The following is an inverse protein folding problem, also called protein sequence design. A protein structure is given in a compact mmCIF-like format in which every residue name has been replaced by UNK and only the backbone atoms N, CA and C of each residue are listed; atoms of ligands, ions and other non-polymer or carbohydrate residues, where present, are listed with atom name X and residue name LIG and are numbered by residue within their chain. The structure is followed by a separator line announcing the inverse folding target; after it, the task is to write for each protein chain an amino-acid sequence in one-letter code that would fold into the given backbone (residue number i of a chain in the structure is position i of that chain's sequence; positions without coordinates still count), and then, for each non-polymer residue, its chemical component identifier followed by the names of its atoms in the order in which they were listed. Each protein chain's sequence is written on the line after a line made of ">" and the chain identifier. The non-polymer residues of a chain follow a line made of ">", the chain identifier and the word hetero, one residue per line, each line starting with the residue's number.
data_IF_879799144955
#
_entry.id   IF_879799144955
#
_cell.length_a   1.000
_cell.length_b   1.000
_cell.length_c   1.000
_cell.angle_alpha   90.00
_cell.angle_beta   90.00
_cell.angle_gamma   90.00
#
_symmetry.space_group_name_H-M   'P 1'
#
loop_
_entity.id
_entity.type
_entity.pdbx_description
1 polymer ?
#
# COMPACT_ATOMS: atom_id res chain seq x y z
N UNK A 1 -14.30 12.41 0.39
CA UNK A 1 -13.53 13.28 1.03
C UNK A 1 -13.40 14.21 0.60
N UNK A 2 -13.38 15.58 0.79
CA UNK A 2 -12.32 16.85 0.35
C UNK A 2 -11.12 16.95 0.18
N UNK A 3 -10.61 17.53 -1.10
CA UNK A 3 -9.37 17.62 -1.69
C UNK A 3 -8.33 17.86 -0.73
N UNK A 4 -8.43 18.65 0.78
CA UNK A 4 -7.81 19.23 1.53
C UNK A 4 -7.62 18.12 2.86
N UNK A 5 -8.49 17.42 2.95
CA UNK A 5 -8.63 16.58 4.05
C UNK A 5 -7.59 15.12 3.73
N UNK A 6 -7.92 14.86 1.75
CA UNK A 6 -7.40 14.28 1.77
C UNK A 6 -5.60 14.42 1.61
N UNK A 7 -5.25 15.73 1.33
CA UNK A 7 -3.85 15.94 1.79
C UNK A 7 -4.09 16.13 3.39
N UNK A 8 -4.44 16.42 4.42
CA UNK A 8 -4.19 16.33 5.60
C UNK A 8 -3.71 14.65 5.87
N UNK A 9 -4.60 14.21 5.73
CA UNK A 9 -4.35 12.82 5.63
C UNK A 9 -2.76 11.77 4.87
N UNK A 10 -3.02 12.29 3.95
CA UNK A 10 -1.14 12.02 3.42
C UNK A 10 -0.60 12.54 4.13
N UNK A 11 0.06 13.90 4.88
CA UNK A 11 0.54 14.22 5.69
C UNK A 11 0.70 13.44 6.85
N UNK A 12 -0.35 12.99 7.65
CA UNK A 12 -0.64 12.63 8.75
C UNK A 12 -0.11 11.27 8.18
N UNK A 13 -0.42 10.69 6.96
CA UNK A 13 0.31 9.26 6.83
C UNK A 13 2.18 9.51 6.47
N UNK A 14 2.42 10.87 6.92
CA UNK A 14 3.72 11.03 6.56
C UNK A 14 4.71 11.29 5.54
N UNK A 15 4.08 11.50 4.27
CA UNK A 15 3.93 12.27 3.41
C UNK A 15 4.42 13.82 3.33
N UNK A 16 5.28 14.05 2.77
CA UNK A 16 6.12 15.32 2.34
C UNK A 16 5.11 15.99 1.10
N UNK A 17 3.93 16.81 1.50
CA UNK A 17 3.77 17.36 0.50
C UNK A 17 3.09 19.00 0.06
N UNK A 18 3.77 19.74 -1.02
CA UNK A 18 3.65 20.94 -0.60
C UNK A 18 2.75 21.28 -2.09
N UNK A 19 2.17 22.23 -1.97
CA UNK A 19 1.32 22.93 -2.95
C UNK A 19 1.85 24.15 -3.82
N UNK A 20 1.88 23.80 -5.14
CA UNK A 20 2.39 25.03 -6.19
C UNK A 20 1.18 25.18 -7.38
N UNK A 21 0.77 26.63 -7.33
CA UNK A 21 0.14 26.78 -8.16
C UNK A 21 -1.73 26.48 -8.25
N UNK A 22 -1.80 25.95 -7.40
CA UNK A 22 -3.30 25.39 -7.12
C UNK A 22 -3.14 23.70 -6.73
N UNK A 23 -2.04 23.33 -7.58
CA UNK A 23 -1.89 21.74 -7.52
C UNK A 23 -1.12 21.40 -6.14
N UNK A 24 -1.44 20.43 -5.58
CA UNK A 24 -0.65 19.69 -4.17
C UNK A 24 0.16 18.45 -5.08
N UNK A 25 1.63 18.96 -4.52
CA UNK A 25 2.86 17.74 -5.16
C UNK A 25 2.80 16.79 -4.00
N UNK A 26 3.70 15.56 -3.79
CA UNK A 26 3.45 14.59 -2.88
C UNK A 26 5.07 14.00 -3.61
N UNK A 27 5.93 14.56 -2.49
CA UNK A 27 6.76 13.76 -2.80
C UNK A 27 7.47 12.08 -2.43
N UNK A 28 7.34 11.71 -3.67
CA UNK A 28 7.20 9.74 -2.97
C UNK A 28 8.40 9.09 -2.89
N UNK A 29 9.45 9.73 -3.57
CA UNK A 29 11.04 9.55 -3.25
C UNK A 29 11.72 10.83 -3.08
N UNK A 30 12.48 11.16 -2.77
CA UNK A 30 13.73 12.26 -2.44
C UNK A 30 13.83 13.44 -3.94
N UNK A 31 13.14 14.38 -3.86
CA UNK A 31 13.15 15.23 -5.10
C UNK A 31 12.16 14.80 -6.41
N UNK A 32 11.28 13.66 -5.84
CA UNK A 32 10.58 12.56 -6.75
C UNK A 32 9.28 12.89 -6.81
N UNK A 33 8.32 13.71 -6.97
CA UNK A 33 6.96 14.25 -7.47
C UNK A 33 6.09 13.57 -8.20
N UNK A 34 4.80 13.65 -7.14
CA UNK A 34 3.48 13.23 -7.79
C UNK A 34 2.38 13.67 -7.74
N UNK A 35 1.73 14.49 -8.51
CA UNK A 35 0.27 15.53 -7.70
C UNK A 35 -0.21 14.66 -6.80
N UNK A 36 -0.99 14.91 -6.11
CA UNK A 36 -2.33 14.50 -5.20
C UNK A 36 -3.54 15.31 -5.48
N UNK A 37 -4.86 13.88 -5.99
CA UNK A 37 -4.78 12.91 -6.23
C UNK A 37 -4.12 11.91 -6.92
N UNK A 38 -2.90 11.14 -7.02
CA UNK A 38 -2.18 10.39 -8.29
C UNK A 38 -3.20 10.36 -9.14
N UNK A 39 -4.05 9.90 -9.66
CA UNK A 39 -4.55 9.73 -10.78
C UNK A 39 -5.63 11.20 -11.16
N UNK A 40 -5.26 12.24 -10.61
CA UNK A 40 -5.15 13.89 -11.01
C UNK A 40 -4.39 14.35 -12.58
N UNK A 41 -5.75 14.10 -13.98
CA UNK A 41 -5.01 14.29 -15.04
C UNK A 41 -4.45 16.09 -15.02
N UNK A 42 -3.27 15.89 -15.46
CA UNK A 42 -2.63 17.30 -15.37
C UNK A 42 -2.51 17.45 -17.12
N UNK A 43 -3.04 18.79 -17.73
CA UNK A 43 -1.94 18.90 -19.13
C UNK A 43 -1.14 19.34 -19.34
N UNK A 44 -0.19 19.02 -20.01
CA UNK A 44 0.66 19.16 -20.07
C UNK A 44 1.22 20.49 -20.42
N UNK A 45 2.00 21.69 -19.78
CA UNK A 45 2.43 23.13 -19.56
C UNK A 45 1.34 24.00 -18.93
N UNK A 46 0.23 23.19 -18.17
CA UNK A 46 -0.70 24.00 -17.58
C UNK A 46 -0.56 24.18 -16.01
N UNK A 47 0.64 23.24 -15.44
CA UNK A 47 0.96 23.30 -13.92
C UNK A 47 2.22 24.01 -13.95
N UNK A 48 2.82 23.87 -12.71
CA UNK A 48 4.79 24.42 -12.76
C UNK A 48 4.70 23.00 -11.32
N UNK A 49 5.51 22.75 -11.73
CA UNK A 49 6.31 21.49 -10.61
C UNK A 49 6.87 22.75 -9.39
N UNK A 50 6.90 21.34 -8.14
CA UNK A 50 8.12 21.85 -6.97
C UNK A 50 9.24 21.84 -7.50
N UNK A 51 10.02 23.54 -7.01
CA UNK A 51 11.36 23.84 -6.78
C UNK A 51 12.23 22.04 -6.92
N UNK A 52 11.82 21.33 -5.96
CA UNK A 52 12.52 20.34 -5.76
C UNK A 52 12.53 19.11 -7.07
N UNK A 53 11.28 19.02 -7.99
CA UNK A 53 11.50 18.51 -9.14
C UNK A 53 12.26 18.62 -10.09
N UNK A 54 13.25 19.92 -10.18
CA UNK A 54 14.58 20.08 -10.78
C UNK A 54 15.78 19.28 -10.09
N UNK A 55 16.26 18.79 -9.42
CA UNK A 55 17.04 17.92 -8.98
C UNK A 55 16.39 16.22 -9.56
N UNK A 56 15.31 15.96 -9.64
CA UNK A 56 15.09 14.35 -9.86
C UNK A 56 14.65 14.20 -11.12
N UNK A 57 12.77 15.20 -10.31
CA UNK A 57 12.20 14.89 -11.55
C UNK A 57 10.36 14.63 -11.20
N UNK A 58 9.31 14.48 -11.89
CA UNK A 58 8.01 14.59 -11.68
C UNK A 58 7.35 13.56 -12.51
N UNK A 59 6.01 12.57 -11.76
CA UNK A 59 5.60 11.88 -12.61
C UNK A 59 3.92 11.96 -12.56
N UNK A 60 2.93 12.59 -13.70
CA UNK A 60 1.89 12.69 -13.33
C UNK A 60 0.92 12.30 -14.69
N UNK A 61 -0.20 11.91 -14.55
CA UNK A 61 -1.39 11.49 -15.23
C UNK A 61 -1.51 12.05 -16.27
N UNK A 62 -1.73 11.93 -17.41
CA UNK A 62 -2.14 13.03 -18.98
C UNK A 62 -3.32 12.29 -19.28
N UNK A 63 -4.36 13.32 -20.05
CA UNK A 63 -4.93 13.07 -20.90
C UNK A 63 -4.84 11.65 -21.93
N UNK A 64 -5.92 11.08 -22.49
CA UNK A 64 -5.76 9.86 -23.15
C UNK A 64 -5.26 10.22 -24.55
N UNK A 65 -5.34 11.22 -24.71
CA UNK A 65 -5.01 12.06 -25.96
C UNK A 65 -3.38 12.89 -26.36
N UNK A 66 -3.27 12.67 -24.74
CA UNK A 66 -2.15 13.45 -25.15
C UNK A 66 -0.76 12.70 -24.70
N UNK A 67 0.18 12.71 -25.55
CA UNK A 67 1.34 12.37 -25.75
C UNK A 67 2.30 12.43 -24.61
N UNK A 68 1.84 10.46 -23.86
CA UNK A 68 2.28 10.03 -22.64
C UNK A 68 3.70 9.58 -23.54
N UNK A 69 4.48 9.49 -22.38
CA UNK A 69 5.94 8.83 -22.76
C UNK A 69 5.89 7.70 -21.36
N UNK A 70 4.99 7.27 -20.27
CA UNK A 70 4.80 6.67 -19.25
C UNK A 70 3.21 6.38 -18.58
N UNK A 71 3.45 5.44 -17.93
CA UNK A 71 1.94 4.72 -17.13
C UNK A 71 2.41 4.65 -15.71
N UNK A 72 0.77 4.85 -15.20
CA UNK A 72 0.66 4.82 -13.65
C UNK A 72 0.32 3.71 -13.47
N UNK A 73 0.80 2.37 -13.31
CA UNK A 73 -0.07 1.40 -13.03
C UNK A 73 -0.75 1.29 -11.66
N UNK A 74 -1.97 1.14 -11.37
CA UNK A 74 -2.57 0.68 -10.26
C UNK A 74 -3.06 -0.35 -10.34
N UNK A 75 -3.48 -0.78 -8.74
CA UNK A 75 -4.25 -2.03 -8.84
C UNK A 75 -5.12 -1.39 -7.99
N UNK A 76 -6.46 -1.79 -8.91
CA UNK A 76 -7.96 -1.71 -8.49
C UNK A 76 -8.51 -3.12 -8.82
N UNK A 77 -9.75 -2.94 -8.44
CA UNK A 77 -11.34 -3.73 -8.17
C UNK A 77 -12.41 -2.49 -8.52
N UNK A 78 -12.78 -3.15 -9.94
CA UNK A 78 -13.76 -2.28 -10.49
C UNK A 78 -14.99 -3.25 -10.94
N UNK A 79 -16.03 -2.77 -11.19
CA UNK A 79 -17.47 -3.30 -11.10
C UNK A 79 -17.47 -3.92 -9.95
N UNK A 80 -17.72 -3.33 -8.77
CA UNK A 80 -17.63 -3.51 -7.34
C UNK A 80 -19.01 -3.56 -7.06
N UNK A 81 -20.20 -3.77 -7.94
CA UNK A 81 -22.12 -4.13 -7.69
C UNK A 81 -22.01 -5.39 -7.83
N UNK A 82 -21.00 -6.25 -8.05
CA UNK A 82 -21.63 -7.73 -8.90
C UNK A 82 -20.56 -8.24 -8.05
N UNK A 83 -19.71 -7.77 -6.88
CA UNK A 83 -18.81 -8.24 -6.09
C UNK A 83 -19.62 -9.06 -4.94
N UNK A 84 -19.62 -10.21 -4.56
CA UNK A 84 -19.91 -11.23 -3.48
C UNK A 84 -18.77 -12.07 -3.06
N UNK A 85 -18.90 -13.04 -1.82
CA UNK A 85 -18.22 -13.73 -1.68
C UNK A 85 -18.06 -15.05 -2.46
N UNK A 86 -19.04 -15.13 -3.06
CA UNK A 86 -19.32 -16.19 -4.11
C UNK A 86 -18.51 -16.17 -5.72
N UNK A 87 -18.22 -14.89 -5.85
CA UNK A 87 -17.16 -14.38 -6.98
C UNK A 87 -16.08 -14.62 -6.62
N UNK A 88 -15.68 -14.79 -5.42
CA UNK A 88 -13.99 -15.54 -5.22
C UNK A 88 -13.87 -17.19 -5.95
N UNK A 89 -12.31 -16.80 -6.64
CA UNK A 89 -11.68 -18.66 -6.76
C UNK A 89 -12.21 -19.13 -5.34
N UNK A 90 -12.51 -20.53 -5.34
CA UNK A 90 -12.23 -21.32 -4.09
C UNK A 90 -12.00 -21.22 -3.25
N UNK A 91 -10.19 -21.33 -3.15
CA UNK A 91 -9.22 -21.12 -2.52
C UNK A 91 -9.55 -19.79 -1.62
N UNK A 92 -9.56 -18.08 -2.26
CA UNK A 92 -10.13 -17.04 -1.47
C UNK A 92 -11.46 -17.33 -0.82
N UNK A 93 -12.22 -17.75 -1.53
CA UNK A 93 -13.81 -18.07 -0.63
C UNK A 93 -13.82 -18.64 0.48
N UNK A 94 -12.56 -20.26 0.61
CA UNK A 94 -12.67 -20.75 1.38
C UNK A 94 -11.44 -20.02 2.83
N UNK A 95 -10.52 -18.81 2.56
CA UNK A 95 -9.65 -18.29 3.39
C UNK A 95 -10.80 -17.25 4.54
N UNK A 96 -11.78 -16.95 3.83
CA UNK A 96 -12.70 -15.63 4.16
C UNK A 96 -13.89 -16.25 4.77
N UNK A 97 -14.15 -17.65 4.75
CA UNK A 97 -15.03 -18.41 5.30
C UNK A 97 -14.27 -19.18 6.79
N UNK A 98 -12.85 -19.31 6.91
CA UNK A 98 -12.33 -19.72 7.65
C UNK A 98 -12.14 -18.27 9.00
N UNK A 99 -12.04 -17.24 8.35
CA UNK A 99 -11.82 -16.64 8.75
C UNK A 99 -12.76 -15.98 9.91
N UNK A 100 -13.44 -16.18 8.84
CA UNK A 100 -15.02 -15.35 10.07
C UNK A 100 -15.65 -16.43 10.92
N UNK A 101 -15.20 -17.82 10.57
CA UNK A 101 -15.47 -18.01 12.11
C UNK A 101 -15.23 -17.68 13.33
N UNK A 102 -13.89 -17.20 13.33
CA UNK A 102 -12.86 -16.62 14.54
C UNK A 102 -13.13 -15.36 14.46
N UNK A 103 -12.75 -14.40 13.55
CA UNK A 103 -12.63 -13.47 13.14
C UNK A 103 -13.54 -12.14 12.85
N UNK A 104 -14.34 -11.19 12.95
CA UNK A 104 -15.53 -10.26 12.89
C UNK A 104 -14.59 -9.09 12.89
N UNK A 105 -15.54 -8.38 11.32
CA UNK A 105 -14.91 -6.82 11.03
C UNK A 105 -15.72 -6.18 12.01
N UNK A 106 -15.32 -4.99 12.15
CA UNK A 106 -16.41 -3.79 12.57
C UNK A 106 -15.86 -2.46 12.63
N UNK A 107 -16.45 -0.83 12.38
CA UNK A 107 -15.74 -0.15 12.63
C UNK A 107 -15.40 0.26 14.34
N UNK A 108 -14.36 1.13 13.96
CA UNK A 108 -13.83 1.59 15.36
C UNK A 108 -14.27 2.82 15.29
N UNK A 109 -15.17 3.41 16.09
CA UNK A 109 -15.70 4.54 16.15
C UNK A 109 -14.80 5.61 16.86
N UNK A 110 -14.10 5.42 17.74
CA UNK A 110 -13.29 6.18 18.37
C UNK A 110 -12.30 6.11 18.60
N UNK A 111 -11.08 7.67 18.69
CA UNK A 111 -9.83 7.36 18.93
C UNK A 111 -9.23 6.79 20.16
N UNK A 112 -10.41 6.85 21.12
CA UNK A 112 -10.11 6.61 22.26
C UNK A 112 -10.09 4.69 22.40
N UNK A 113 -10.96 3.86 21.56
CA UNK A 113 -11.08 2.45 20.97
C UNK A 113 -9.88 1.68 20.57
N UNK A 114 -9.57 2.56 19.54
CA UNK A 114 -8.25 2.66 18.78
C UNK A 114 -7.09 2.72 19.12
N UNK A 115 -6.86 3.54 20.41
CA UNK A 115 -5.58 3.64 21.09
C UNK A 115 -5.41 2.69 21.92
N UNK A 116 -6.35 2.30 22.71
CA UNK A 116 -6.78 1.20 23.73
C UNK A 116 -5.88 -0.25 22.88
N UNK A 117 -6.50 -0.65 21.90
CA UNK A 117 -6.56 -1.74 21.56
C UNK A 117 -5.68 -2.10 19.65
N UNK A 118 -4.84 -0.79 18.97
CA UNK A 118 -4.47 -0.54 17.98
C UNK A 118 -3.03 -1.13 18.38
N UNK A 119 -2.51 -0.22 19.02
CA UNK A 119 -1.00 -0.22 19.03
C UNK A 119 0.11 -1.68 19.59
N UNK A 120 -0.76 -2.37 19.65
CA UNK A 120 0.07 -3.98 20.10
C UNK A 120 -0.05 -4.48 18.24
N UNK A 121 -0.93 -4.37 17.85
CA UNK A 121 -0.80 -5.08 16.56
C UNK A 121 -0.24 -4.61 15.08
N UNK A 122 0.14 -2.77 15.85
CA UNK A 122 1.16 -2.01 14.84
C UNK A 122 2.65 -2.43 15.20
N UNK A 123 2.70 -2.49 16.50
CA UNK A 123 3.67 -2.97 16.86
C UNK A 123 4.52 -4.71 16.37
N UNK A 124 3.42 -4.96 16.28
CA UNK A 124 3.84 -6.91 15.80
C UNK A 124 3.75 -6.64 14.14
N UNK A 125 2.99 -6.27 13.21
CA UNK A 125 2.93 -5.56 11.85
C UNK A 125 4.65 -4.76 11.47
N UNK A 126 5.26 -4.10 12.28
CA UNK A 126 6.04 -3.64 12.68
C UNK A 126 7.17 -4.20 12.64
N UNK A 127 7.43 -5.27 13.68
CA UNK A 127 8.44 -6.12 14.01
C UNK A 127 8.42 -7.05 13.02
N UNK A 128 7.63 -7.79 12.62
CA UNK A 128 7.46 -8.52 11.42
C UNK A 128 7.97 -8.04 9.96
N UNK A 129 7.43 -6.83 9.09
CA UNK A 129 7.80 -6.50 8.23
C UNK A 129 8.70 -5.63 8.35
N UNK A 130 9.67 -5.59 9.36
CA UNK A 130 10.99 -4.94 8.97
C UNK A 130 10.52 -3.34 8.72
N UNK A 131 9.28 -2.52 8.84
CA UNK A 131 8.93 -1.79 7.92
C UNK A 131 9.65 -0.32 8.69
N UNK A 132 10.75 0.29 8.18
CA UNK A 132 11.96 1.36 8.40
C UNK A 132 11.09 3.01 8.75
N UNK A 133 9.53 2.58 8.06
CA UNK A 133 8.73 3.39 7.08
C UNK A 133 7.90 4.18 8.64
N UNK A 134 8.01 5.35 9.50
CA UNK A 134 7.24 5.32 10.74
C UNK A 134 7.53 4.90 11.97
N UNK A 135 8.81 4.35 12.19
CA UNK A 135 9.41 4.19 13.52
C UNK A 135 8.99 4.41 14.87
N UNK A 136 8.27 6.11 14.56
CA UNK A 136 8.14 7.01 15.79
C UNK A 136 6.57 6.07 15.88
N UNK A 137 6.23 6.00 15.40
CA UNK A 137 4.58 5.00 15.81
C UNK A 137 4.81 3.79 16.75
N UNK A 138 6.03 3.66 17.28
CA UNK A 138 6.55 2.50 17.56
C UNK A 138 6.18 2.77 19.70
N UNK A 139 6.41 4.02 19.56
CA UNK A 139 6.28 5.56 21.03
C UNK A 139 4.97 5.20 21.22
N UNK A 140 4.29 4.66 22.38
CA UNK A 140 2.78 4.66 22.45
C UNK A 140 2.26 6.30 22.46
N UNK A 141 2.93 7.31 23.01
CA UNK A 141 2.89 8.49 22.96
C UNK A 141 2.78 8.93 21.74
N UNK A 142 3.24 8.59 20.48
CA UNK A 142 3.42 9.18 19.26
C UNK A 142 2.19 8.84 18.23
N UNK A 143 2.19 7.44 18.73
CA UNK A 143 0.54 6.52 18.32
C UNK A 143 -0.43 7.31 19.00
N UNK A 144 -0.93 7.51 20.00
CA UNK A 144 -1.90 8.38 20.41
C UNK A 144 -1.74 9.47 19.82
N UNK A 145 -0.87 10.54 20.01
CA UNK A 145 -1.35 11.66 19.20
C UNK A 145 -1.76 11.53 17.30
N UNK A 146 -0.64 10.48 17.24
CA UNK A 146 -1.19 9.93 15.78
C UNK A 146 -2.67 9.63 15.64
N UNK A 147 -3.05 8.75 16.31
CA UNK A 147 -4.39 8.60 16.72
C UNK A 147 -5.47 9.64 16.77
N UNK A 148 -5.04 10.69 17.46
CA UNK A 148 -6.20 11.96 17.58
C UNK A 148 -6.17 12.51 16.41
N UNK A 149 -5.36 12.69 15.52
CA UNK A 149 -5.52 13.55 14.72
C UNK A 149 -5.30 12.93 13.41
N UNK A 150 -5.64 11.54 13.36
CA UNK A 150 -6.49 10.28 12.17
C UNK A 150 -7.94 10.78 12.43
N UNK A 151 -8.62 10.73 14.05
CA UNK A 151 -10.08 10.61 13.93
C UNK A 151 -10.54 12.18 13.91
N UNK A 152 -9.73 12.85 13.64
CA UNK A 152 -9.91 14.71 13.30
C UNK A 152 -10.36 14.53 11.80
N UNK A 153 -9.97 14.28 10.89
CA UNK A 153 -9.94 14.26 9.16
C UNK A 153 -11.64 13.32 9.19
N UNK A 154 -12.36 14.12 8.55
CA UNK A 154 -13.69 13.36 8.02
C UNK A 154 -13.51 12.21 7.03
N UNK A 155 -14.33 11.66 7.19
CA UNK A 155 -14.59 10.68 6.25
C UNK A 155 -13.72 9.30 6.02
N UNK A 156 -13.20 8.98 7.06
CA UNK A 156 -11.93 8.56 7.32
C UNK A 156 -12.74 6.93 8.13
N UNK A 157 -13.22 6.10 7.16
CA UNK A 157 -13.72 4.79 8.11
C UNK A 157 -12.58 4.01 8.36
N UNK A 158 -12.37 3.53 9.81
CA UNK A 158 -11.74 2.09 10.28
C UNK A 158 -12.12 1.52 10.82
N UNK A 159 -12.00 0.26 9.86
CA UNK A 159 -12.25 -0.96 10.35
C UNK A 159 -11.30 -1.99 11.07
N UNK A 160 -11.74 -2.46 11.97
CA UNK A 160 -11.38 -3.29 13.25
C UNK A 160 -11.73 -4.84 13.03
N UNK A 161 -10.27 -5.90 13.01
CA UNK A 161 -10.65 -7.48 12.90
C UNK A 161 -10.28 -7.59 14.33
N UNK A 162 -11.48 -8.37 14.76
CA UNK A 162 -11.80 -8.49 16.13
C UNK A 162 -11.61 -10.43 16.16
N UNK A 163 -11.01 -10.77 16.85
CA UNK A 163 -11.21 -12.36 17.91
C UNK A 163 -11.80 -11.72 19.09
N UNK A 164 -12.54 -12.25 19.88
CA UNK A 164 -13.31 -11.98 20.89
C UNK A 164 -13.32 -10.31 21.51
N UNK A 165 -12.32 -10.00 22.28
CA UNK A 165 -11.89 -8.76 22.71
C UNK A 165 -10.64 -8.17 22.03
N UNK A 166 -10.42 -9.24 21.91
CA UNK A 166 -8.86 -8.56 21.10
C UNK A 166 -9.02 -8.28 19.43
N UNK A 167 -8.21 -6.72 19.52
CA UNK A 167 -8.16 -6.26 18.22
C UNK A 167 -6.65 -6.81 17.06
N UNK A 168 -7.42 -7.70 16.60
CA UNK A 168 -6.07 -8.30 15.44
C UNK A 168 -5.38 -7.55 14.73
N UNK A 169 -6.16 -6.66 13.97
CA UNK A 169 -5.77 -5.94 12.83
C UNK A 169 -6.26 -4.45 12.52
N UNK A 170 -6.04 -3.60 11.60
CA UNK A 170 -6.42 -2.46 11.27
C UNK A 170 -6.75 -1.73 9.87
N UNK A 171 -7.89 -1.74 9.59
CA UNK A 171 -7.67 -0.90 8.42
C UNK A 171 -8.17 0.70 8.27
N UNK A 172 -7.64 1.24 7.64
CA UNK A 172 -8.23 2.59 7.01
C UNK A 172 -8.17 2.84 5.85
N UNK A 173 -9.33 3.20 5.20
CA UNK A 173 -10.19 3.51 4.09
C UNK A 173 -10.58 4.94 4.15
N UNK A 174 -10.86 5.30 2.92
CA UNK A 174 -12.00 6.66 2.61
C UNK A 174 -12.01 6.35 0.77
N UNK A 175 -13.30 7.53 1.14
CA UNK A 175 -13.63 7.68 -0.20
C UNK A 175 -13.60 9.22 -0.50
N UNK A 176 -12.91 9.04 -2.18
CA UNK A 176 -12.59 10.22 -2.81
C UNK A 176 -13.03 10.03 -4.35
N UNK A 177 -14.18 10.85 -5.16
CA UNK A 177 -14.57 10.87 -6.58
C UNK A 177 -14.77 9.59 -6.44
N UNK A 178 -15.70 8.61 -5.66
CA UNK A 178 -16.34 7.23 -6.31
C UNK A 178 -15.48 6.28 -6.21
N UNK A 179 -14.07 6.54 -5.87
CA UNK A 179 -12.76 5.48 -5.15
C UNK A 179 -12.89 5.38 -4.04
N UNK A 180 -12.95 4.10 -3.99
CA UNK A 180 -12.79 3.85 -2.10
C UNK A 180 -11.44 3.33 -2.31
N UNK A 181 -10.73 4.15 -1.51
CA UNK A 181 -8.78 3.68 -1.10
C UNK A 181 -8.93 3.06 0.22
N UNK A 182 -8.51 1.60 -0.25
CA UNK A 182 -7.87 0.76 1.28
C UNK A 182 -6.27 1.27 1.37
N UNK A 183 -6.41 2.27 2.00
CA UNK A 183 -5.26 3.23 2.44
C UNK A 183 -4.03 2.37 3.14
N UNK A 184 -4.59 1.94 4.10
CA UNK A 184 -3.19 1.24 5.28
C UNK A 184 -3.76 0.11 5.71
N UNK A 185 -3.14 -0.90 5.40
CA UNK A 185 -3.28 -2.14 6.83
C UNK A 185 -2.47 -2.44 7.79
N UNK A 186 -2.73 -3.07 8.62
CA UNK A 186 -1.42 -3.85 9.74
C UNK A 186 -2.57 -4.97 10.35
N UNK A 187 -1.85 -5.75 10.49
CA UNK A 187 -2.48 -6.78 12.00
C UNK A 187 -1.41 -7.82 12.35
N UNK A 188 -2.02 -7.92 13.57
CA UNK A 188 -0.37 -8.94 14.13
C UNK A 188 -0.27 -10.42 13.58
N UNK A 189 0.74 -11.21 13.84
CA UNK A 189 0.84 -12.57 13.78
C UNK A 189 -0.02 -13.79 13.53
N UNK A 190 -0.68 -13.84 14.64
CA UNK A 190 -1.39 -14.42 15.14
C UNK A 190 -3.10 -14.38 14.14
N UNK A 191 -3.38 -12.98 14.11
CA UNK A 191 -4.75 -12.90 12.86
C UNK A 191 -4.11 -12.95 11.77
N UNK A 192 -3.32 -12.73 11.27
CA UNK A 192 -3.01 -13.08 9.90
C UNK A 192 -2.53 -14.83 9.36
N UNK A 193 -2.04 -15.70 10.30
CA UNK A 193 -2.36 -16.95 10.32
C UNK A 193 -3.79 -17.05 10.07
N UNK A 194 -4.76 -16.22 10.93
CA UNK A 194 -6.57 -16.58 10.67
C UNK A 194 -6.61 -15.97 9.28
N UNK A 195 -6.11 -15.91 8.31
CA UNK A 195 -6.21 -14.85 7.19
C UNK A 195 -7.11 -13.78 7.40
N UNK A 196 -7.12 -12.71 8.48
CA UNK A 196 -7.60 -11.45 8.55
C UNK A 196 -7.37 -10.68 7.44
N UNK A 197 -6.41 -10.79 6.66
CA UNK A 197 -6.48 -9.92 5.58
C UNK A 197 -6.85 -10.30 4.21
N UNK A 198 -7.53 -11.22 4.39
CA UNK A 198 -8.47 -11.35 3.08
C UNK A 198 -10.06 -11.61 3.43
N UNK A 199 -10.23 -11.75 4.70
CA UNK A 199 -11.35 -10.94 5.54
C UNK A 199 -11.31 -9.56 5.44
N UNK A 200 -10.87 -8.96 5.86
CA UNK A 200 -10.94 -7.53 5.90
C UNK A 200 -10.89 -6.77 4.48
N UNK A 201 -10.00 -7.38 3.32
CA UNK A 201 -10.65 -7.30 2.04
C UNK A 201 -11.44 -7.45 1.65
N UNK A 202 -12.22 -8.01 2.16
CA UNK A 202 -13.40 -9.04 1.34
C UNK A 202 -14.50 -7.90 2.52
N UNK A 203 -14.56 -7.65 3.59
CA UNK A 203 -15.60 -6.65 3.98
C UNK A 203 -15.27 -5.00 2.95
N UNK A 204 -14.15 -4.54 3.06
CA UNK A 204 -14.48 -3.51 2.25
C UNK A 204 -14.71 -3.59 0.85
N UNK A 205 -14.21 -4.62 0.13
CA UNK A 205 -15.39 -4.69 -0.97
C UNK A 205 -16.77 -5.04 -1.06
N UNK A 206 -16.71 -5.64 0.03
CA UNK A 206 -18.84 -5.75 0.16
C UNK A 206 -19.19 -4.52 0.25
N UNK A 207 -18.53 -3.68 1.33
CA UNK A 207 -18.58 -2.46 1.43
C UNK A 207 -18.76 -1.80 0.34
N UNK A 208 -17.75 -1.90 -0.52
CA UNK A 208 -18.05 -0.90 -2.25
C UNK A 208 -19.12 -1.34 -2.62
N UNK A 209 -19.31 -2.82 -2.96
CA UNK A 209 -20.52 -3.44 -3.55
C UNK A 209 -21.84 -2.63 -3.17
N UNK A 210 -22.05 -2.76 -1.53
CA UNK A 210 -23.06 -2.57 -1.45
C UNK A 210 -23.85 -0.54 -1.70
N UNK A 211 -22.76 0.33 -1.92
CA UNK A 211 -22.66 1.48 -2.35
C UNK A 211 -23.09 1.74 -3.90
N UNK A 212 -23.75 2.41 -4.41
CA UNK A 212 -23.68 2.19 -5.87
C UNK A 212 -22.86 3.58 -6.33
N UNK A 213 -22.54 4.49 -5.12
CA UNK A 213 -21.23 5.71 -5.24
C UNK A 213 -19.86 5.74 -5.74
N UNK A 214 -19.78 4.04 -5.38
CA UNK A 214 -18.48 3.77 -5.22
C UNK A 214 -18.15 2.44 -6.47
N UNK A 215 -17.28 3.23 -7.50
CA UNK A 215 -17.09 2.72 -8.72
C UNK A 215 -15.51 2.01 -8.77
N UNK A 216 -14.85 2.20 -7.81
CA UNK A 216 -13.52 1.54 -7.69
C UNK A 216 -12.95 1.30 -6.23
N UNK A 217 -12.23 0.07 -6.16
CA UNK A 217 -11.54 0.08 -4.74
C UNK A 217 -9.99 0.17 -5.10
N UNK A 218 -9.73 0.90 -5.06
CA UNK A 218 -8.00 1.34 -5.33
C UNK A 218 -7.42 0.81 -4.16
N UNK A 219 -6.16 -0.42 -4.51
CA UNK A 219 -5.31 -1.58 -3.20
C UNK A 219 -4.09 -0.75 -3.02
N UNK A 220 -3.80 -0.12 -4.30
CA UNK A 220 -2.40 0.08 -4.53
C UNK A 220 -1.74 0.67 -5.84
N UNK A 221 -0.36 0.99 -5.63
CA UNK A 221 0.32 1.10 -6.67
C UNK A 221 0.91 0.23 -7.41
N UNK A 222 0.78 -0.36 -8.55
CA UNK A 222 1.57 -1.82 -9.35
C UNK A 222 2.97 -1.46 -9.05
N UNK A 223 3.77 -2.46 -8.18
CA UNK A 223 5.79 -2.38 -8.09
C UNK A 223 5.98 -3.35 -9.03
N UNK A 224 5.69 -4.12 -9.64
CA UNK A 224 6.53 -5.08 -11.01
C UNK A 224 5.80 -6.59 -10.53
N UNK A 225 4.93 -7.21 -9.01
CA UNK A 225 4.88 -8.12 -9.35
C UNK A 225 5.06 -8.95 -7.69
N UNK A 226 5.41 -7.69 -7.05
CA UNK A 226 5.93 -7.61 -5.37
C UNK A 226 5.04 -9.05 -4.45
N UNK A 227 4.98 -9.99 -3.76
CA UNK A 227 3.75 -10.40 -2.56
C UNK A 227 2.87 -9.33 -2.60
N UNK A 228 2.98 -7.75 -2.30
CA UNK A 228 1.45 -7.48 -1.93
C UNK A 228 0.74 -7.13 -3.15
N UNK A 229 2.13 -7.16 -4.81
CA UNK A 229 0.91 -7.01 -5.41
C UNK A 229 0.43 -8.69 -6.19
N UNK A 230 0.89 -9.35 -5.69
CA UNK A 230 0.22 -10.54 -6.06
C UNK A 230 -0.49 -11.14 -4.88
N UNK A 231 -0.58 -10.42 -3.77
CA UNK A 231 -2.02 -10.77 -3.08
C UNK A 231 -3.18 -10.30 -3.41
N UNK A 232 -3.31 -9.19 -3.72
CA UNK A 232 -4.11 -8.01 -4.66
C UNK A 232 -4.55 -8.96 -6.00
N UNK A 233 -3.92 -9.02 -6.84
CA UNK A 233 -4.21 -9.56 -8.31
C UNK A 233 -4.70 -11.07 -8.39
N UNK A 234 -4.43 -11.96 -7.32
CA UNK A 234 -4.69 -13.27 -7.12
C UNK A 234 -6.33 -13.05 -6.92
N UNK A 235 -6.83 -11.66 -5.88
CA UNK A 235 -7.98 -11.51 -5.23
C UNK A 235 -8.88 -11.11 -5.96
N UNK A 236 -8.43 -10.60 -7.58
CA UNK A 236 -8.82 -10.16 -8.75
C UNK A 236 -8.95 -8.50 -9.41
N UNK A 237 -7.83 -7.72 -8.17
CA UNK A 237 -7.45 -7.22 -8.41
C UNK A 237 -6.72 -7.31 -10.35
N UNK A 238 -6.92 -5.60 -11.23
CA UNK A 238 -6.75 -5.65 -12.16
C UNK A 238 -5.90 -4.29 -11.61
N UNK A 239 -4.46 -4.57 -13.22
CA UNK A 239 -3.77 -3.54 -13.28
C UNK A 239 -4.61 -2.76 -13.95
N UNK A 240 -4.72 -1.41 -13.94
CA UNK A 240 -5.41 -0.14 -14.70
C UNK A 240 -3.66 0.48 -14.66
N UNK A 241 -3.72 0.76 -16.45
CA UNK A 241 -3.03 1.33 -16.70
C UNK A 241 -3.13 2.89 -17.24
N UNK A 242 -2.99 3.83 -16.45
CA UNK A 242 -2.87 5.67 -16.94
C UNK A 242 -2.28 6.10 -17.63
N UNK A 243 -2.63 6.30 -18.75
CA UNK A 243 -1.16 7.64 -19.35
C UNK A 243 -0.46 8.19 -18.45
N UNK A 244 0.89 8.36 -18.53
CA UNK A 244 1.54 9.57 -17.88
C UNK A 244 2.51 10.25 -18.60
N UNK A 245 2.60 11.13 -17.97
CA UNK A 245 4.06 12.11 -18.31
C UNK A 245 5.63 11.80 -17.37
N UNK A 246 6.44 12.00 -17.87
CA UNK A 246 7.29 11.53 -16.81
C UNK A 246 8.47 12.63 -17.19
N UNK A 247 8.80 13.48 -16.37
CA UNK A 247 9.58 14.22 -16.55
C UNK A 247 11.08 14.33 -15.69
N UNK A 248 12.08 13.61 -15.95
CA UNK A 248 13.22 13.66 -15.31
C UNK A 248 14.55 14.61 -15.55
N UNK A 249 15.04 14.82 -14.19
CA UNK A 249 16.23 15.65 -14.53
C UNK A 249 17.54 15.01 -15.91
N UNK A 250 17.87 14.97 -16.73
CA UNK A 250 18.88 14.28 -17.61
C UNK A 250 20.18 13.58 -16.80
N UNK A 251 20.55 14.29 -15.16
CA UNK A 251 21.47 13.45 -14.57
C UNK A 251 20.73 12.70 -13.69
N UNK A 252 19.59 12.58 -13.68
CA UNK A 252 18.81 11.38 -12.67
C UNK A 252 18.77 10.47 -12.97
N UNK A 253 17.96 10.46 -14.65
CA UNK A 253 17.04 10.21 -15.44
C UNK A 253 18.43 8.91 -16.09
N UNK A 254 20.01 9.07 -15.91
CA UNK A 254 20.75 8.27 -16.67
C UNK A 254 21.79 7.67 -15.44
N UNK A 255 21.28 8.23 -14.51
CA UNK A 255 21.78 7.45 -12.92
C UNK A 255 20.83 6.38 -12.61
N UNK A 256 19.41 6.73 -12.70
CA UNK A 256 18.24 5.94 -12.44
C UNK A 256 18.18 4.59 -13.45
N UNK A 257 18.54 5.08 -14.72
CA UNK A 257 18.00 4.17 -15.89
C UNK A 257 19.49 3.07 -15.90
N UNK A 258 21.04 3.33 -15.31
CA UNK A 258 21.99 2.77 -15.51
C UNK A 258 22.26 1.64 -14.03
N UNK A 259 21.52 2.73 -12.94
CA UNK A 259 21.88 1.64 -11.63
C UNK A 259 21.03 1.09 -11.03
N UNK A 260 19.87 1.57 -11.33
CA UNK A 260 18.18 1.01 -11.25
C UNK A 260 17.17 0.99 -11.90
N UNK A 261 17.71 -0.27 -13.17
CA UNK A 261 17.23 -0.32 -14.49
C UNK A 261 15.26 -0.85 -14.31
N UNK A 262 15.51 -1.48 -13.01
CA UNK A 262 13.73 -2.09 -12.39
C UNK A 262 13.13 -0.97 -12.08
N UNK A 263 13.43 0.47 -11.42
CA UNK A 263 13.21 1.30 -10.77
C UNK A 263 12.57 2.16 -12.26
N UNK A 264 13.64 2.56 -13.06
CA UNK A 264 13.47 2.72 -14.45
C UNK A 264 12.23 2.14 -15.15
N UNK A 265 12.14 1.04 -15.02
CA UNK A 265 11.25 0.52 -15.94
C UNK A 265 9.76 0.52 -15.21
N UNK A 266 9.78 0.78 -13.79
CA UNK A 266 8.96 0.84 -12.60
C UNK A 266 8.16 2.39 -13.54
N UNK A 267 8.97 3.57 -13.62
CA UNK A 267 8.70 4.55 -13.84
C UNK A 267 7.72 4.38 -14.97
N UNK A 268 8.43 3.98 -15.90
CA UNK A 268 8.04 4.19 -17.38
C UNK A 268 6.33 3.02 -17.70
N UNK A 269 6.27 2.36 -16.50
CA UNK A 269 5.21 1.31 -16.62
C UNK A 269 5.11 0.57 -17.19
N UNK A 270 6.31 -0.32 -18.01
CA UNK A 270 7.08 -1.71 -18.36
C UNK A 270 6.57 -2.65 -17.92
N UNK A 271 6.94 -2.68 -15.88
CA UNK A 271 6.36 -4.03 -15.92
C UNK A 271 5.12 -4.49 -15.58
N UNK A 272 4.72 -4.20 -15.81
CA UNK A 272 2.70 -4.50 -15.94
C UNK A 272 2.81 -5.30 -17.11
N UNK A 273 3.94 -5.00 -18.15
CA UNK A 273 4.12 -6.10 -19.17
C UNK A 273 4.95 -7.69 -18.99
N UNK A 274 4.80 -7.77 -17.80
CA UNK A 274 5.92 -8.73 -17.62
C UNK A 274 4.81 -10.11 -17.01
N UNK A 275 4.82 -10.74 -17.77
CA UNK A 275 3.96 -11.86 -16.26
C UNK A 275 4.42 -11.84 -14.45
N UNK A 276 3.48 -11.95 -14.37
CA UNK A 276 3.92 -12.47 -12.88
C UNK A 276 4.75 -13.43 -12.72
N UNK A 277 5.98 -13.57 -12.12
CA UNK A 277 6.13 -15.21 -12.22
C UNK A 277 5.35 -16.36 -11.54
N UNK A 278 5.12 -17.12 -11.67
CA UNK A 278 4.43 -17.93 -11.70
C UNK A 278 4.71 -18.42 -10.08
N UNK A 279 3.72 -18.01 -9.29
CA UNK A 279 4.10 -18.26 -7.69
C UNK A 279 4.26 -19.63 -7.65
N UNK A 280 5.43 -20.42 -6.88
CA UNK A 280 5.52 -21.34 -6.56
C UNK A 280 5.74 -21.45 -5.24
N UNK A 281 3.57 -21.39 -5.41
CA UNK A 281 3.47 -20.95 -3.70
C UNK A 281 2.57 -22.17 -3.32
N UNK A 282 2.87 -23.33 -3.87
CA UNK A 282 2.82 -24.61 -2.95
C UNK A 282 4.21 -25.16 -2.75
N UNK A 283 4.44 -24.49 -1.52
CA UNK A 283 5.21 -25.47 -0.45
C UNK A 283 4.54 -26.65 -0.27
N UNK A 284 5.42 -28.31 -0.62
CA UNK A 284 4.14 -29.40 -0.36
C UNK A 284 3.53 -29.38 0.82
N UNK A 285 2.24 -29.64 0.97
CA UNK A 285 1.94 -29.73 2.40
C UNK A 285 2.29 -31.31 2.73
N UNK A 286 2.66 -30.81 4.07
CA UNK A 286 3.75 -31.59 4.92
C UNK A 286 2.68 -32.48 5.49
N UNK A 287 2.52 -33.65 5.04
CA UNK A 287 1.46 -35.03 5.63
C UNK A 287 2.46 -35.14 7.43
N UNK A 288 1.28 -34.82 7.64
CA UNK A 288 1.73 -35.12 9.44
C UNK A 288 1.49 -36.33 9.63
N UNK A 289 1.93 -37.28 8.86
CA UNK A 289 2.26 -39.01 9.10
C UNK A 289 3.92 -39.74 8.39
N UNK A 290 4.86 -38.77 7.85
CA UNK A 290 6.05 -39.27 7.52
C UNK A 290 6.66 -39.14 9.00
N UNK A 291 7.56 -40.25 9.19
CA UNK A 291 8.79 -40.23 10.69
C UNK A 291 9.64 -39.31 10.18
N UNK A 292 9.76 -38.29 11.44
CA UNK A 292 11.18 -37.58 11.30
C UNK A 292 12.52 -38.33 11.16
N UNK A 293 13.17 -37.85 10.36
CA UNK A 293 14.21 -37.86 9.86
C UNK A 293 15.82 -37.26 10.85
N UNK A 294 16.94 -37.79 11.18
CA UNK A 294 17.63 -37.47 12.15
C UNK A 294 18.58 -36.30 11.15
N UNK A 295 19.04 -35.08 11.94
CA UNK A 295 19.20 -34.11 11.25
C UNK A 295 20.58 -33.53 10.85
N UNK A 296 20.50 -33.23 9.66
CA UNK A 296 21.99 -33.11 8.81
C UNK A 296 23.21 -32.16 9.78
N UNK A 297 24.35 -32.17 9.63
CA UNK A 297 25.06 -31.03 10.52
C UNK A 297 25.16 -29.61 9.24
N UNK A 298 25.32 -28.86 9.74
CA UNK A 298 25.17 -27.03 9.14
C UNK A 298 26.69 -27.39 8.66
N UNK A 299 26.15 -26.41 7.43
CA UNK A 299 27.47 -26.46 6.60
C UNK A 299 27.20 -24.66 6.35
N UNK A 300 28.44 -23.71 6.59
CA UNK A 300 28.14 -22.21 6.60
C UNK A 300 28.00 -21.80 5.64
N UNK A 301 27.85 -20.63 5.81
CA UNK A 301 27.98 -19.33 5.15
C UNK A 301 28.21 -19.00 3.89
N UNK A 302 26.84 -18.34 3.05
CA UNK A 302 27.50 -17.46 2.11
C UNK A 302 26.83 -16.25 2.12
N UNK A 303 27.57 -14.95 2.23
CA UNK A 303 27.60 -13.57 2.60
C UNK A 303 26.45 -13.19 1.62
N UNK A 304 25.47 -12.39 1.85
CA UNK A 304 24.41 -11.90 0.99
C UNK A 304 25.14 -10.37 0.94
N UNK A 305 25.63 -9.42 -0.21
CA UNK A 305 25.75 -8.35 -0.79
C UNK A 305 25.48 -7.07 0.29
N UNK A 306 24.06 -7.13 0.37
CA UNK A 306 22.73 -6.05 1.34
C UNK A 306 22.84 -5.94 2.30
N UNK A 307 24.00 -6.26 3.18
CA UNK A 307 24.07 -6.35 5.04
C UNK A 307 24.92 -5.13 5.08
N UNK A 308 24.51 -3.58 4.51
CA UNK A 308 25.08 -2.53 5.05
C UNK A 308 24.83 -2.34 6.32
N UNK A 309 25.95 -2.36 7.42
CA UNK A 309 25.73 -1.80 9.13
C UNK A 309 25.13 -0.52 8.73
N UNK A 310 23.93 -0.43 9.89
CA UNK A 310 23.91 1.32 9.90
C UNK A 310 24.81 2.08 10.81
N UNK A 311 25.78 1.88 11.19
CA UNK A 311 26.88 2.64 11.32
C UNK A 311 27.46 3.32 10.73
N UNK A 312 27.29 2.89 9.47
CA UNK A 312 28.09 3.87 8.64
C UNK A 312 27.56 4.79 7.74
N UNK A 313 26.64 5.31 7.85
CA UNK A 313 25.91 6.40 7.45
C UNK A 313 26.18 7.81 7.98
N UNK A 314 26.53 8.68 7.60
CA UNK A 314 26.83 10.12 7.82
C UNK A 314 25.73 10.83 8.30
N UNK A 315 25.69 11.79 9.58
CA UNK A 315 24.89 12.16 10.08
C UNK A 315 24.12 13.51 9.10
N UNK A 316 22.96 13.45 9.52
CA UNK A 316 22.09 14.36 8.70
C UNK A 316 22.34 16.10 9.42
N UNK A 317 22.68 16.44 8.45
CA UNK A 317 22.30 18.04 8.68
C UNK A 317 21.28 18.61 9.03
N UNK A 318 21.12 19.09 10.79
CA UNK A 318 19.58 19.84 11.16
C UNK A 318 19.44 20.75 10.46
N UNK A 319 18.56 21.39 9.62
CA UNK A 319 18.32 22.29 9.43
C UNK A 319 16.42 22.42 10.54
#
# INVERSE_FOLDING_TARGET
>A
MALEDYVAFQKLMGLNVVQVKGTYWCEVRPFFYRPLPMSQVIHQGSTSMPFGAKFCGAQYAVPPEAKANSFLNRLSFENNGDYSLDSLQRNWKRKVRLASKDLIIRPILTASEFKQAAHPAYLSFYERTRYKVRSERRDPAYFANWTDALYRIPNILVLGGFRDRHLGGVSLTFLKDRTLFYATFFCDDDSLKLHLPDLMLHAVRESAAASPDISEVFASMYKGGNGLDAFYVSRGAKIVRQPAHLELNPLAGLIIRNFFPRQYAQLLGQLADVPAPASNAEGPESDPTAPTAPPRPNHSSSSNPNDLDPADLPPRPRL
#
